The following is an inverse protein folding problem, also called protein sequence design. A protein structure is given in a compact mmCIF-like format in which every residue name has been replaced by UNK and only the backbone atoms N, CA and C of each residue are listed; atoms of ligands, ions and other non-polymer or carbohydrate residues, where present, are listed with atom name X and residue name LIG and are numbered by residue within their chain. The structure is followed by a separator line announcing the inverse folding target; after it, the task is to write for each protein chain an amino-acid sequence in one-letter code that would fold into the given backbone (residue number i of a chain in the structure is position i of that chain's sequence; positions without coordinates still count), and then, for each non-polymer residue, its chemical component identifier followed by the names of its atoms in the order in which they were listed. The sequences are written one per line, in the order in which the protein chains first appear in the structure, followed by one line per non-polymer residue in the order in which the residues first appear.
data_IF_364573946165
#
_entry.id   IF_364573946165
#
_cell.length_a   1.000
_cell.length_b   1.000
_cell.length_c   1.000
_cell.angle_alpha   90.00
_cell.angle_beta   90.00
_cell.angle_gamma   90.00
#
_symmetry.space_group_name_H-M   'P 1'
#
loop_
_entity.id
_entity.type
_entity.pdbx_description
1 polymer ?
#
# COMPACT_ATOMS: atom_id res chain seq x y z
N UNK A 1 6.08 -16.25 9.40
CA UNK A 1 5.04 -15.27 9.50
C UNK A 1 5.72 -14.02 9.55
N UNK A 2 5.64 -13.31 8.48
CA UNK A 2 6.60 -11.87 8.91
C UNK A 2 6.61 -11.32 10.25
N UNK A 3 7.56 -10.70 10.96
CA UNK A 3 7.62 -9.86 11.99
C UNK A 3 7.35 -8.77 11.77
N UNK A 4 6.78 -8.13 12.16
CA UNK A 4 6.60 -6.59 13.15
C UNK A 4 5.34 -6.23 12.13
N UNK A 5 4.88 -7.01 11.42
CA UNK A 5 3.80 -6.59 10.65
C UNK A 5 2.47 -5.16 11.28
N UNK A 6 2.34 -4.57 11.18
CA UNK A 6 1.52 -3.93 11.65
C UNK A 6 0.00 -3.76 10.77
N UNK A 7 -0.75 -4.08 10.92
CA UNK A 7 -2.22 -4.55 10.37
C UNK A 7 -2.69 -2.83 10.59
N UNK A 8 -2.91 -2.57 9.42
CA UNK A 8 -3.68 -0.97 10.20
C UNK A 8 -5.50 -1.30 9.48
N UNK A 9 -6.04 -0.29 9.65
CA UNK A 9 -7.56 0.21 9.80
C UNK A 9 -8.27 1.10 8.45
N UNK A 10 -8.68 1.34 7.37
CA UNK A 10 -9.14 1.62 6.57
C UNK A 10 -10.06 2.17 6.39
N UNK A 11 -10.82 1.45 7.38
CA UNK A 11 -12.48 2.21 7.91
C UNK A 11 -13.33 2.04 6.41
N UNK A 12 -14.35 3.19 6.09
CA UNK A 12 -15.31 3.30 5.21
C UNK A 12 -14.74 4.27 4.28
N UNK A 13 -13.47 4.14 3.92
CA UNK A 13 -12.89 5.12 2.77
C UNK A 13 -12.03 3.90 2.04
N UNK A 14 -12.47 4.04 0.45
CA UNK A 14 -11.74 3.44 -0.49
C UNK A 14 -10.27 3.47 -0.78
N UNK A 15 -9.50 3.62 0.71
CA UNK A 15 -7.81 3.94 1.09
C UNK A 15 -6.94 2.76 0.49
N UNK A 16 -7.46 1.74 0.64
CA UNK A 16 -6.51 0.41 0.19
C UNK A 16 -5.01 0.70 -0.60
N UNK A 17 -5.07 1.29 -1.28
CA UNK A 17 -3.59 1.22 -2.28
C UNK A 17 -2.92 2.01 -1.53
N UNK A 18 -3.28 3.35 -0.47
CA UNK A 18 -2.64 3.69 0.46
C UNK A 18 -2.09 3.12 1.40
N UNK A 19 -2.85 2.19 1.95
CA UNK A 19 -2.79 1.30 2.66
C UNK A 19 -2.07 -0.11 2.53
N UNK A 20 -1.98 -0.68 1.43
CA UNK A 20 -1.19 -1.52 0.51
C UNK A 20 0.08 -1.55 0.67
N UNK A 21 0.45 -0.07 -0.35
CA UNK A 21 1.62 0.32 0.40
C UNK A 21 2.76 1.27 1.53
N UNK A 22 1.82 1.40 2.00
CA UNK A 22 2.32 1.85 3.46
C UNK A 22 2.86 0.51 4.14
N UNK A 23 2.57 -0.45 3.99
CA UNK A 23 2.63 -1.62 4.42
C UNK A 23 4.13 -2.37 4.10
N UNK A 24 4.31 -1.93 2.83
CA UNK A 24 5.59 -2.58 2.01
C UNK A 24 6.67 -1.90 2.84
N UNK A 25 6.70 -0.42 2.38
CA UNK A 25 6.87 0.79 2.83
C UNK A 25 7.48 0.83 4.34
N UNK A 26 6.64 0.70 5.39
CA UNK A 26 6.85 0.30 7.12
C UNK A 26 8.07 -0.88 6.70
N UNK A 27 7.58 -1.94 6.18
CA UNK A 27 7.98 -3.47 6.25
C UNK A 27 9.96 -3.18 6.03
N UNK A 28 9.94 -2.55 4.23
CA UNK A 28 11.57 -2.04 4.31
C UNK A 28 12.39 -1.13 5.06
N UNK A 29 11.43 -0.03 5.08
CA UNK A 29 12.27 0.81 6.09
C UNK A 29 12.35 0.28 7.94
N UNK A 30 11.60 -0.36 8.13
CA UNK A 30 11.53 -0.91 9.52
C UNK A 30 12.72 -2.13 9.08
N UNK A 31 12.74 -3.12 8.06
CA UNK A 31 14.14 -4.06 8.35
C UNK A 31 15.14 -3.59 8.41
N UNK A 32 15.52 -2.47 7.18
CA UNK A 32 16.42 -1.44 7.12
C UNK A 32 17.05 -0.70 8.59
N UNK A 33 16.49 -0.58 9.67
CA UNK A 33 16.22 0.21 10.74
C UNK A 33 16.57 -0.83 12.02
N UNK A 34 15.92 -2.06 12.00
CA UNK A 34 16.05 -3.09 13.25
C UNK A 34 17.52 -3.41 13.06
N UNK A 35 18.22 -3.17 12.38
CA UNK A 35 19.94 -3.86 11.96
C UNK A 35 20.34 -2.72 13.00
N UNK A 36 19.66 -1.56 13.35
CA UNK A 36 20.02 -0.40 13.73
C UNK A 36 19.54 -0.16 15.28
N UNK A 37 18.86 -0.76 15.62
CA UNK A 37 18.08 -0.27 17.32
C UNK A 37 17.06 0.27 17.25
N UNK A 38 16.34 1.02 16.27
CA UNK A 38 15.37 2.30 16.54
C UNK A 38 14.00 1.44 16.67
N UNK A 39 13.13 2.44 16.59
CA UNK A 39 11.45 2.32 16.94
C UNK A 39 11.17 2.15 15.91
N UNK A 40 10.55 0.91 15.94
CA UNK A 40 9.78 0.98 14.66
C UNK A 40 9.11 2.25 13.86
N UNK A 41 8.89 2.63 12.40
CA UNK A 41 8.40 3.44 11.80
C UNK A 41 7.12 3.53 11.30
N UNK A 42 6.10 4.33 10.91
CA UNK A 42 5.15 4.29 10.43
C UNK A 42 4.97 5.00 9.31
N UNK A 43 5.04 5.02 8.48
CA UNK A 43 4.34 6.30 7.14
C UNK A 43 2.86 6.51 6.83
N UNK A 44 3.44 7.88 6.31
CA UNK A 44 1.34 7.97 6.18
C UNK A 44 0.27 7.60 5.18
N UNK A 45 -0.24 6.93 5.62
CA UNK A 45 -1.17 6.28 4.98
C UNK A 45 -2.00 7.14 3.78
N UNK A 46 -2.38 8.43 4.90
CA UNK A 46 -2.98 9.44 4.41
C UNK A 46 -2.89 10.08 3.24
N UNK A 47 -0.94 10.39 3.40
CA UNK A 47 -0.23 11.21 2.40
C UNK A 47 -0.21 9.82 0.67
N UNK A 48 -0.16 8.70 0.90
CA UNK A 48 0.14 7.56 0.05
C UNK A 48 -0.96 8.03 -0.70
N UNK A 49 -2.17 7.43 -0.44
CA UNK A 49 -3.49 7.56 -0.81
C UNK A 49 -3.57 8.91 -1.17
N UNK A 50 -3.64 9.93 -1.07
CA UNK A 50 -3.87 11.14 -2.05
C UNK A 50 -2.84 11.60 -3.14
N UNK A 51 -1.78 11.46 -2.50
CA UNK A 51 -0.64 11.00 -4.07
C UNK A 51 -1.06 10.45 -5.00
N UNK A 52 -1.33 8.99 -4.50
CA UNK A 52 -1.62 8.05 -5.32
C UNK A 52 -3.39 8.66 -6.61
N UNK A 53 -3.77 9.17 -5.49
CA UNK A 53 -5.21 9.73 -6.57
C UNK A 53 -4.16 11.37 -7.31
N UNK A 54 -3.72 12.02 -6.67
CA UNK A 54 -3.29 12.91 -7.79
C UNK A 54 -2.13 12.55 -8.78
N UNK A 55 -1.62 11.56 -8.53
CA UNK A 55 -0.94 10.88 -9.57
C UNK A 55 -1.26 9.84 -10.64
N UNK A 56 -2.97 9.47 -10.41
CA UNK A 56 -3.19 8.78 -11.08
C UNK A 56 -3.63 8.98 -12.47
N UNK A 57 -4.20 8.20 -13.73
CA UNK A 57 -4.27 8.25 -14.84
C UNK A 57 -5.57 8.35 -15.08
N UNK A 58 -6.17 8.41 -14.09
CA UNK A 58 -8.15 8.54 -14.08
C UNK A 58 -8.26 9.94 -13.28
N UNK A 59 -7.90 11.23 -13.66
CA UNK A 59 -8.23 12.60 -13.50
C UNK A 59 -9.80 12.75 -14.15
N UNK A 60 -10.83 12.44 -13.37
CA UNK A 60 -12.11 12.85 -13.15
C UNK A 60 -13.18 11.40 -13.82
N UNK A 61 -12.41 10.50 -13.18
CA UNK A 61 -14.22 9.87 -13.11
C UNK A 61 -13.99 9.65 -11.45
N UNK A 62 -15.33 8.87 -11.47
CA UNK A 62 -15.82 9.32 -9.72
C UNK A 62 -15.56 8.45 -8.79
N UNK A 63 -14.47 7.61 -9.42
CA UNK A 63 -14.35 6.68 -8.71
C UNK A 63 -13.05 6.71 -7.15
N UNK A 64 -13.93 5.90 -6.28
CA UNK A 64 -13.55 5.78 -4.82
C UNK A 64 -11.79 4.95 -4.59
N UNK A 65 -11.03 5.26 -4.97
CA UNK A 65 -9.72 4.60 -5.30
C UNK A 65 -8.29 5.14 -6.61
N UNK A 66 -7.69 4.26 -6.17
CA UNK A 66 -6.65 4.68 -6.65
C UNK A 66 -6.00 3.50 -7.63
N UNK A 67 -4.95 3.70 -8.68
CA UNK A 67 -4.38 2.07 -9.08
C UNK A 67 -3.55 2.15 -8.44
N UNK A 68 -2.47 1.07 -8.48
CA UNK A 68 -0.72 0.54 -8.02
C UNK A 68 -0.40 1.51 -8.61
N UNK A 69 -0.46 1.83 -10.07
CA UNK A 69 0.22 2.51 -11.05
C UNK A 69 0.53 4.23 -10.01
N UNK A 70 -0.36 5.22 -10.21
CA UNK A 70 -0.95 5.90 -9.35
C UNK A 70 -0.43 6.50 -7.75
N UNK A 71 0.20 4.95 -6.97
CA UNK A 71 0.33 5.42 -6.14
C UNK A 71 1.73 4.94 -6.04
N UNK A 72 2.57 4.46 -6.98
CA UNK A 72 4.07 4.21 -7.09
C UNK A 72 4.55 5.23 -7.59
N UNK A 73 3.65 6.09 -9.15
CA UNK A 73 4.20 7.61 -9.09
C UNK A 73 3.94 8.49 -8.01
N UNK A 74 2.67 8.70 -7.30
CA UNK A 74 2.52 9.40 -6.23
C UNK A 74 4.05 9.66 -5.04
N UNK A 75 4.39 7.96 -4.78
CA UNK A 75 5.57 7.90 -3.70
C UNK A 75 6.60 8.30 -4.76
N UNK A 76 6.89 7.97 -5.80
CA UNK A 76 8.06 8.72 -6.40
C UNK A 76 8.39 10.31 -6.73
N UNK A 77 7.12 11.10 -7.29
CA UNK A 77 7.29 12.46 -6.84
C UNK A 77 7.53 13.06 -5.87
N UNK A 78 6.29 12.39 -5.01
CA UNK A 78 6.43 13.16 -3.26
C UNK A 78 7.10 12.55 -2.14
N UNK A 79 7.36 11.42 -2.50
CA UNK A 79 8.31 10.42 -1.00
C UNK A 79 6.84 10.47 -0.47
N UNK A 80 6.96 10.00 1.35
CA UNK A 80 6.09 10.09 2.22
C UNK A 80 6.53 10.08 3.36
N UNK A 81 6.06 11.02 4.00
CA UNK A 81 6.57 11.31 5.63
C UNK A 81 5.57 10.35 6.53
N UNK A 82 6.59 10.41 8.19
CA UNK A 82 5.81 10.01 9.13
C UNK A 82 4.33 10.29 9.16
N UNK A 83 3.94 8.85 9.60
CA UNK A 83 2.38 8.40 10.17
C UNK A 83 1.84 10.35 11.35
N UNK A 84 2.88 9.86 12.03
CA UNK A 84 1.93 11.45 12.86
C UNK A 84 2.72 12.72 12.73
N UNK A 85 2.95 12.65 11.26
CA UNK A 85 2.98 13.98 11.07
C UNK A 85 1.81 14.61 9.71
N UNK A 86 1.32 13.23 9.23
CA UNK A 86 0.35 13.73 8.30
C UNK A 86 -1.30 12.28 8.84
N UNK A 87 -1.31 11.94 9.96
CA UNK A 87 -1.90 11.10 10.14
C UNK A 87 -3.29 10.62 9.42
N UNK A 88 -3.24 9.16 9.16
CA UNK A 88 -4.89 8.77 8.64
C UNK A 88 -6.08 9.19 9.80
N UNK A 89 -6.92 10.07 9.18
CA UNK A 89 -8.37 10.10 9.82
C UNK A 89 -9.84 9.74 9.36
N UNK A 90 -9.62 9.12 8.35
CA UNK A 90 -10.92 8.77 7.15
C UNK A 90 -11.05 9.81 6.63
N UNK A 91 -11.91 10.52 5.96
CA UNK A 91 -12.29 11.01 4.83
C UNK A 91 -12.42 12.52 5.56
N UNK A 92 -11.54 12.78 6.52
CA UNK A 92 -11.77 13.79 6.83
C UNK A 92 -9.94 14.59 6.19
N UNK A 93 -10.34 15.26 5.29
CA UNK A 93 -9.40 16.36 4.49
C UNK A 93 -8.36 17.16 5.67
N UNK A 94 -7.24 17.18 5.30
CA UNK A 94 -6.26 18.11 5.80
C UNK A 94 -4.94 18.53 4.90
N UNK A 95 -5.02 19.75 5.10
CA UNK A 95 -3.63 19.92 4.04
C UNK A 95 -2.26 19.63 4.62
N UNK A 96 -1.21 18.60 4.22
CA UNK A 96 -0.05 18.37 5.48
C UNK A 96 0.72 20.04 5.72
N UNK A 97 1.72 19.47 6.05
CA UNK A 97 2.18 20.81 6.57
C UNK A 97 3.52 20.84 5.96
N UNK A 98 4.29 21.84 6.04
CA UNK A 98 5.88 21.99 5.33
C UNK A 98 6.63 20.97 5.86
N UNK A 99 6.58 20.44 7.65
CA UNK A 99 6.83 19.96 8.44
C UNK A 99 7.16 17.98 7.23
N UNK A 100 5.72 17.70 6.77
CA UNK A 100 5.37 16.56 6.33
C UNK A 100 5.64 16.37 5.21
N UNK A 101 6.16 17.40 4.58
CA UNK A 101 6.49 17.92 2.36
C UNK A 101 8.12 17.33 3.01
N UNK A 102 8.69 18.11 4.23
CA UNK A 102 10.22 17.92 4.04
C UNK A 102 10.54 16.85 4.82
N UNK A 103 9.95 15.89 5.38
CA UNK A 103 10.26 14.19 5.80
C UNK A 103 9.70 13.53 5.17
N UNK A 104 9.17 13.88 4.01
CA UNK A 104 8.47 12.56 2.65
C UNK A 104 9.45 12.66 2.07
N UNK A 105 10.58 13.83 1.48
CA UNK A 105 11.76 13.89 1.06
C UNK A 105 12.80 12.75 1.23
N UNK A 106 12.71 12.22 2.78
CA UNK A 106 13.56 11.44 3.45
C UNK A 106 12.99 10.03 3.28
N UNK A 107 11.76 9.71 2.25
CA UNK A 107 11.45 8.40 2.14
C UNK A 107 11.11 8.23 0.75
N UNK A 108 11.69 8.26 -0.23
CA UNK A 108 11.63 8.30 -1.61
C UNK A 108 11.74 6.45 -2.04
N UNK A 109 11.07 6.63 -3.44
CA UNK A 109 11.39 5.47 -4.45
C UNK A 109 12.79 5.02 -4.80
N UNK A 110 13.32 3.79 -3.97
CA UNK A 110 14.81 3.59 -4.43
C UNK A 110 14.45 2.91 -6.16
N UNK A 111 14.15 1.74 -6.10
CA UNK A 111 13.55 1.31 -6.83
C UNK A 111 12.26 0.58 -7.39
N UNK A 112 11.87 0.29 -8.42
CA UNK A 112 10.64 -0.47 -8.31
C UNK A 112 10.41 -1.55 -9.38
N UNK A 113 10.04 -2.50 -9.58
CA UNK A 113 9.96 -3.25 -10.51
C UNK A 113 8.75 -4.24 -10.90
N UNK A 114 8.06 -4.11 -12.09
CA UNK A 114 6.82 -4.81 -12.25
C UNK A 114 7.05 -6.42 -12.85
N UNK A 115 6.05 -7.23 -12.00
CA UNK A 115 6.42 -8.76 -11.88
C UNK A 115 6.15 -9.23 -13.24
N UNK A 116 6.59 -10.23 -13.90
CA UNK A 116 5.91 -10.95 -14.78
C UNK A 116 4.65 -12.08 -14.25
N UNK A 117 4.16 -12.65 -15.42
CA UNK A 117 3.42 -13.92 -14.88
C UNK A 117 3.45 -14.64 -14.42
N UNK A 118 5.14 -14.87 -14.09
CA UNK A 118 5.49 -16.66 -13.35
C UNK A 118 5.95 -16.52 -12.25
N UNK A 119 5.27 -17.72 -11.96
CA UNK A 119 4.81 -17.32 -10.18
C UNK A 119 6.53 -17.56 -10.10
N UNK A 120 7.83 -17.91 -10.30
CA UNK A 120 9.14 -17.74 -10.25
C UNK A 120 9.48 -16.53 -9.83
N UNK A 121 8.97 -15.41 -10.28
CA UNK A 121 9.09 -13.88 -10.41
C UNK A 121 8.83 -13.65 -9.14
N UNK A 122 7.50 -13.90 -8.47
CA UNK A 122 7.44 -13.97 -6.87
C UNK A 122 7.83 -14.58 -6.08
N UNK A 123 8.28 -15.75 -5.89
CA UNK A 123 8.99 -16.27 -5.61
C UNK A 123 10.27 -15.46 -5.07
N UNK A 124 10.99 -15.49 -6.18
CA UNK A 124 11.98 -14.23 -6.31
C UNK A 124 12.08 -12.93 -5.34
N UNK A 125 11.16 -12.29 -6.10
CA UNK A 125 10.91 -10.93 -5.12
C UNK A 125 10.38 -10.74 -4.08
N UNK A 126 9.56 -12.10 -3.33
CA UNK A 126 9.25 -12.30 -1.63
C UNK A 126 10.59 -12.32 -1.59
N UNK A 127 11.76 -13.61 -1.69
CA UNK A 127 13.11 -13.99 -0.95
C UNK A 127 13.67 -12.39 -0.84
N UNK A 128 13.62 -11.70 -2.54
CA UNK A 128 15.00 -10.72 -2.16
C UNK A 128 14.43 -9.18 -1.45
N UNK A 129 13.11 -8.79 -1.71
CA UNK A 129 12.41 -7.64 -1.24
C UNK A 129 11.30 -8.01 0.06
N UNK A 130 11.38 -8.82 0.69
CA UNK A 130 9.89 -9.37 1.43
C UNK A 130 8.86 -9.04 0.90
N UNK A 131 8.75 -8.40 0.34
CA UNK A 131 7.11 -7.99 0.04
C UNK A 131 6.48 -7.51 -1.32
N UNK A 132 5.82 -8.22 -1.94
CA UNK A 132 4.91 -7.45 -3.09
C UNK A 132 4.16 -6.75 -2.85
N UNK A 133 3.58 -5.38 -3.48
CA UNK A 133 2.65 -4.48 -3.84
C UNK A 133 1.87 -5.02 -4.49
N UNK A 134 0.73 -5.24 -4.56
CA UNK A 134 -0.86 -5.82 -5.54
C UNK A 134 -1.89 -5.77 -5.60
N UNK A 135 -3.02 -5.15 -6.39
CA UNK A 135 -4.07 -5.35 -6.75
C UNK A 135 -4.53 -6.98 -6.82
N UNK A 136 -5.72 -6.96 -6.35
CA UNK A 136 -6.25 -8.23 -6.78
C UNK A 136 -7.82 -7.87 -7.26
N UNK A 137 -8.68 -8.76 -7.82
CA UNK A 137 -10.05 -8.15 -7.63
C UNK A 137 -10.63 -9.33 -6.37
N UNK A 138 -11.81 -9.00 -6.10
CA UNK A 138 -12.39 -9.43 -4.27
C UNK A 138 -13.72 -9.78 -4.99
N UNK A 139 -13.83 -11.03 -4.27
CA UNK A 139 -15.39 -11.63 -4.15
C UNK A 139 -16.30 -11.86 -3.07
N UNK A 140 -17.09 -12.87 -3.00
CA UNK A 140 -18.21 -12.85 -1.99
C UNK A 140 -17.11 -13.76 -0.87
N UNK A 141 -16.13 -14.41 -1.42
CA UNK A 141 -15.38 -15.95 -0.26
C UNK A 141 -14.20 -15.32 -0.14
N UNK A 142 -14.10 -13.70 -0.45
CA UNK A 142 -13.38 -13.49 0.85
C UNK A 142 -13.64 -13.02 2.05
N UNK A 143 -15.13 -12.95 2.19
CA UNK A 143 -15.70 -12.28 3.65
C UNK A 143 -15.71 -13.80 4.59
N UNK A 144 -15.94 -14.95 3.81
CA UNK A 144 -16.02 -15.82 4.59
C UNK A 144 -15.02 -17.22 4.26
N UNK A 145 -13.88 -16.81 3.65
CA UNK A 145 -13.03 -18.22 3.97
C UNK A 145 -12.95 -19.29 4.12
N UNK A 146 -13.07 -20.11 3.78
CA UNK A 146 -13.28 -21.79 4.52
C UNK A 146 -12.25 -22.06 5.39
N UNK A 147 -13.09 -22.23 6.94
CA UNK A 147 -12.40 -22.23 8.15
C UNK A 147 -11.62 -23.29 8.74
N UNK A 148 -11.46 -24.17 7.73
CA UNK A 148 -10.34 -24.85 8.04
C UNK A 148 -9.33 -24.92 7.57
N UNK A 149 -8.86 -25.01 5.73
CA UNK A 149 -8.35 -24.82 4.43
C UNK A 149 -7.74 -23.65 4.74
N UNK A 150 -8.20 -22.45 5.30
CA UNK A 150 -7.96 -20.63 4.50
C UNK A 150 -8.08 -20.27 3.39
N UNK A 151 -8.56 -21.34 2.38
CA UNK A 151 -8.34 -21.31 0.98
C UNK A 151 -9.37 -20.42 0.78
N UNK A 152 -9.15 -19.39 -0.26
CA UNK A 152 -10.09 -18.83 -0.69
C UNK A 152 -10.24 -19.17 -2.32
N UNK A 153 -11.19 -19.70 -2.65
CA UNK A 153 -11.49 -20.54 -3.79
C UNK A 153 -11.94 -19.28 -4.74
N UNK A 154 -11.03 -19.23 -6.20
CA UNK A 154 -11.66 -18.40 -7.49
C UNK A 154 -12.59 -18.75 -7.99
N UNK A 155 -13.31 -17.41 -8.01
CA UNK A 155 -14.74 -17.77 -8.28
C UNK A 155 -15.02 -17.27 -10.33
N UNK A 156 -14.47 -17.50 -11.14
CA UNK A 156 -14.58 -17.15 -12.51
C UNK A 156 -16.55 -16.73 -12.54
N UNK A 157 -17.01 -16.13 -11.95
CA UNK A 157 -18.33 -16.07 -12.10
C UNK A 157 -18.68 -14.45 -11.84
N UNK A 158 -17.77 -14.20 -10.73
CA UNK A 158 -17.30 -12.61 -10.61
C UNK A 158 -16.58 -12.07 -11.12
N UNK A 159 -15.95 -12.40 -12.63
CA UNK A 159 -15.01 -11.21 -13.46
C UNK A 159 -16.07 -10.90 -14.90
N UNK A 160 -17.51 -11.15 -14.92
CA UNK A 160 -18.25 -10.91 -15.77
C UNK A 160 -19.65 -10.40 -15.76
N UNK A 161 -19.55 -9.77 -14.27
CA UNK A 161 -20.26 -8.58 -13.86
C UNK A 161 -19.93 -7.18 -13.78
N UNK A 162 -18.52 -6.64 -14.61
CA UNK A 162 -18.14 -5.29 -14.50
C UNK A 162 -18.78 -5.12 -16.06
#
# INVERSE_FOLDING_TARGET
MPRNLNIRDQGQEGACTGFGLAAVIDRQVNETRVAGKGKPVSVSVRMLYEMARRYDEWEGEDYEGSSCRGAIKGWYNMGVCREELYPYQGRKQRTYSVAAAKDARNCTVGAYFRLGKRISDYHAALNETGAIFCSADVHVGWDAPDKTSGLIEFDAKAETEY
#
